data_IF_915227231580
#
_entry.id   IF_915227231580
#
_cell.length_a   1.000
_cell.length_b   1.000
_cell.length_c   1.000
_cell.angle_alpha   90.00
_cell.angle_beta   90.00
_cell.angle_gamma   90.00
#
_symmetry.space_group_name_H-M   'P 1'
#
loop_
_entity.id
_entity.type
_entity.pdbx_description
1 polymer ?
#
# COMPACT_ATOMS: atom_id res chain seq x y z
N UNK A 1 -19.41 2.72 14.64
CA UNK A 1 -19.12 3.62 13.46
C UNK A 1 -18.71 2.69 12.91
N UNK A 2 -19.83 2.71 11.42
CA UNK A 2 -19.66 1.85 9.90
C UNK A 2 -18.10 1.98 9.42
N UNK A 3 -17.49 0.83 9.58
CA UNK A 3 -15.73 1.02 8.98
C UNK A 3 -16.28 1.33 7.61
N UNK A 4 -16.59 2.09 7.43
CA UNK A 4 -16.49 2.85 5.31
C UNK A 4 -15.35 1.88 5.01
N UNK A 5 -15.38 0.95 4.13
CA UNK A 5 -14.22 0.04 3.59
C UNK A 5 -14.21 0.74 1.91
N UNK A 6 -13.17 0.71 1.45
CA UNK A 6 -13.07 1.18 0.57
C UNK A 6 -13.54 0.05 -0.64
N UNK A 7 -14.26 1.21 -1.59
CA UNK A 7 -15.18 -0.10 -2.55
C UNK A 7 -14.42 -0.79 -3.74
N UNK A 8 -14.78 -1.93 -3.89
CA UNK A 8 -14.21 -2.79 -5.14
C UNK A 8 -14.66 -2.26 -6.18
N UNK A 9 -13.60 -2.85 -7.10
CA UNK A 9 -13.98 -3.58 -8.10
C UNK A 9 -14.24 -4.64 -8.79
N UNK A 10 -15.04 -5.47 -9.33
CA UNK A 10 -14.58 -6.56 -10.16
C UNK A 10 -14.04 -6.34 -11.59
N UNK A 11 -12.90 -6.69 -11.35
CA UNK A 11 -12.12 -6.95 -13.18
C UNK A 11 -12.29 -7.85 -14.15
N UNK A 12 -12.12 -7.87 -15.40
CA UNK A 12 -12.72 -8.94 -16.45
C UNK A 12 -12.31 -10.54 -15.82
N UNK A 13 -11.14 -10.09 -15.03
CA UNK A 13 -10.40 -11.84 -14.64
C UNK A 13 -11.41 -12.57 -13.81
N UNK A 14 -12.75 -11.62 -12.85
CA UNK A 14 -12.83 -11.82 -11.87
C UNK A 14 -12.77 -11.75 -10.38
N UNK A 15 -11.18 -11.00 -10.21
CA UNK A 15 -10.27 -10.69 -9.15
C UNK A 15 -11.37 -9.41 -8.85
N UNK A 16 -11.40 -9.04 -7.55
CA UNK A 16 -11.81 -7.81 -6.44
C UNK A 16 -10.49 -6.89 -6.61
N UNK A 17 -10.66 -5.41 -6.90
CA UNK A 17 -9.47 -5.05 -6.24
C UNK A 17 -10.25 -3.05 -5.93
N UNK A 18 -10.00 -3.20 -4.76
CA UNK A 18 -9.99 -1.93 -4.29
C UNK A 18 -9.39 -0.40 -5.41
N UNK A 19 -10.68 0.22 -5.33
CA UNK A 19 -10.77 1.17 -6.43
C UNK A 19 -10.03 2.68 -5.71
N UNK A 20 -9.66 2.88 -4.09
CA UNK A 20 -8.28 3.70 -4.34
C UNK A 20 -7.16 2.72 -3.69
N UNK A 21 -6.03 2.75 -4.36
CA UNK A 21 -4.67 2.42 -4.25
C UNK A 21 -3.70 3.62 -4.01
N UNK A 22 -2.54 3.07 -3.20
CA UNK A 22 -1.62 4.03 -2.55
C UNK A 22 -0.68 3.67 -3.25
N UNK A 23 -0.08 4.61 -4.37
CA UNK A 23 1.47 4.68 -5.52
C UNK A 23 2.47 5.19 -3.97
N UNK A 24 3.83 4.38 -4.61
CA UNK A 24 4.76 4.47 -4.04
C UNK A 24 6.04 5.28 -4.69
N UNK A 25 5.49 5.40 -6.46
CA UNK A 25 6.65 6.24 -7.06
C UNK A 25 6.64 7.37 -6.22
N UNK A 26 8.16 7.89 -5.96
CA UNK A 26 8.41 9.34 -5.84
C UNK A 26 9.81 9.65 -6.32
N UNK A 27 10.25 10.77 -6.42
CA UNK A 27 11.16 11.52 -6.89
C UNK A 27 12.06 12.79 -6.16
N UNK A 28 13.28 12.38 -5.32
CA UNK A 28 14.25 11.41 -5.13
C UNK A 28 13.32 10.75 -4.06
N UNK A 29 13.98 9.04 -4.02
CA UNK A 29 13.01 8.14 -3.00
C UNK A 29 13.95 8.41 -1.64
N UNK A 30 12.58 8.85 -1.00
CA UNK A 30 12.83 8.82 0.35
C UNK A 30 13.59 7.35 1.19
N UNK A 31 15.07 7.76 2.01
CA UNK A 31 15.29 6.59 2.91
C UNK A 31 14.30 5.38 3.27
N UNK A 32 14.52 4.72 3.70
CA UNK A 32 13.89 3.62 4.14
C UNK A 32 13.07 3.89 5.14
N UNK A 33 14.07 4.55 6.46
CA UNK A 33 13.03 5.10 7.65
C UNK A 33 12.01 6.32 7.47
N UNK A 34 11.81 6.36 6.50
CA UNK A 34 10.84 7.23 6.27
C UNK A 34 9.69 6.80 5.42
N UNK A 35 10.36 5.58 4.64
CA UNK A 35 8.83 4.77 3.43
C UNK A 35 8.12 3.97 4.41
N UNK A 36 8.68 3.18 5.20
CA UNK A 36 8.09 2.01 6.16
C UNK A 36 6.86 2.78 6.87
N UNK A 37 7.03 3.86 8.19
CA UNK A 37 5.98 4.05 8.48
C UNK A 37 5.36 4.87 7.73
N UNK A 38 5.56 5.70 6.74
CA UNK A 38 4.43 6.09 6.01
C UNK A 38 3.44 5.07 5.21
N UNK A 39 3.71 3.71 4.85
CA UNK A 39 3.63 2.38 4.44
C UNK A 39 2.61 1.86 5.65
N UNK A 40 2.97 1.42 6.46
CA UNK A 40 2.41 1.10 7.92
C UNK A 40 1.64 2.46 8.25
N UNK A 41 1.26 3.64 8.39
CA UNK A 41 0.06 4.10 8.20
C UNK A 41 -0.74 4.21 7.46
N UNK A 42 -0.65 4.35 6.06
CA UNK A 42 -1.28 3.93 5.15
C UNK A 42 -2.47 2.66 4.99
N UNK A 43 -1.75 1.51 5.40
CA UNK A 43 -2.72 0.20 6.24
C UNK A 43 -3.48 0.58 7.18
N UNK A 44 -2.88 1.30 8.17
CA UNK A 44 -3.46 1.68 9.17
C UNK A 44 -4.64 2.31 8.86
N UNK A 45 -4.75 3.27 7.98
CA UNK A 45 -5.81 3.82 8.06
C UNK A 45 -7.00 3.24 6.71
N UNK A 46 -6.56 2.07 6.41
CA UNK A 46 -7.79 1.42 5.29
C UNK A 46 -7.06 1.43 4.02
N UNK A 47 -5.91 1.60 3.75
CA UNK A 47 -5.63 1.42 2.09
C UNK A 47 -5.41 -0.19 2.23
N UNK A 48 -5.54 -1.44 1.23
CA UNK A 48 -5.25 -2.28 0.43
C UNK A 48 -5.38 -2.60 -0.48
N UNK A 49 -4.83 -1.81 -0.92
CA UNK A 49 -3.94 -1.41 -2.81
C UNK A 49 -3.01 -0.73 -2.75
N UNK A 50 -1.72 -1.25 -2.84
CA UNK A 50 -0.39 -0.32 -3.15
C UNK A 50 -0.08 -0.68 -4.77
N UNK A 51 0.29 -0.01 -5.18
CA UNK A 51 0.85 0.09 -6.38
C UNK A 51 2.56 0.76 -6.51
N UNK A 52 3.25 -0.48 -7.05
CA UNK A 52 5.09 0.07 -6.72
C UNK A 52 5.33 -0.72 -8.04
N UNK A 53 6.68 -0.36 -8.39
CA UNK A 53 7.26 -1.04 -9.31
C UNK A 53 9.00 -1.11 -9.05
N UNK A 54 9.50 -1.93 -9.53
CA UNK A 54 11.33 -2.38 -9.53
C UNK A 54 12.17 -1.06 -9.84
N UNK A 55 11.22 -0.36 -10.79
CA UNK A 55 12.00 0.90 -11.01
C UNK A 55 12.43 2.01 -9.79
N UNK A 56 11.05 1.95 -9.18
CA UNK A 56 10.59 3.27 -7.73
C UNK A 56 11.68 2.35 -7.11
N UNK A 57 12.51 1.37 -6.69
CA UNK A 57 13.42 0.95 -5.86
C UNK A 57 12.45 1.06 -4.16
N UNK A 58 11.24 1.26 -4.14
CA UNK A 58 10.02 1.51 -3.06
C UNK A 58 9.53 -0.06 -2.78
N UNK A 59 10.04 -1.26 -3.48
CA UNK A 59 9.78 -2.88 -3.10
C UNK A 59 9.77 -2.97 -1.82
N UNK A 60 11.20 -3.00 -1.57
CA UNK A 60 11.72 -3.88 -0.23
C UNK A 60 10.98 -2.90 1.09
N UNK A 61 11.20 -1.53 1.12
CA UNK A 61 10.50 -0.84 2.39
C UNK A 61 9.00 -0.93 2.51
N UNK A 62 8.02 -1.26 1.24
CA UNK A 62 7.14 -2.00 0.89
C UNK A 62 6.33 -2.95 1.76
N UNK A 63 7.80 -3.71 1.27
CA UNK A 63 7.24 -5.16 1.82
C UNK A 63 7.77 -5.87 3.01
N UNK A 64 8.63 -4.90 3.99
CA UNK A 64 8.86 -4.88 5.00
C UNK A 64 7.28 -4.27 5.85
N UNK A 65 6.83 -2.96 5.58
CA UNK A 65 5.93 -2.48 6.33
C UNK A 65 4.67 -3.62 5.82
N UNK A 66 4.41 -4.10 5.07
CA UNK A 66 3.52 -4.88 5.01
C UNK A 66 3.40 -6.09 5.77
N UNK A 67 4.56 -6.90 6.11
CA UNK A 67 5.25 -7.98 6.61
C UNK A 67 4.75 -6.90 8.27
N UNK A 68 5.10 -6.17 8.72
CA UNK A 68 4.95 -5.73 10.27
C UNK A 68 3.89 -5.18 10.62
N UNK A 69 2.75 -4.84 9.92
CA UNK A 69 1.67 -4.67 9.87
C UNK A 69 0.65 -5.89 10.31
N UNK A 70 1.17 -7.18 9.87
CA UNK A 70 0.79 -8.21 9.37
C UNK A 70 0.38 -9.07 10.72
N UNK A 71 1.98 -8.85 11.29
CA UNK A 71 2.65 -9.63 12.61
C UNK A 71 1.31 -8.43 13.90
N UNK A 72 0.70 -7.70 13.61
CA UNK A 72 0.54 -6.67 14.80
C UNK A 72 -1.19 -7.07 14.49
#
# INVERSE_FOLDING_TARGET
MESKSIPEIVLNSGHKMPMIGFGTGTVPLPPHHELIPAFINAIKIGYRHFDTAAYYGSEEPLGQAIAQALEQ
#
